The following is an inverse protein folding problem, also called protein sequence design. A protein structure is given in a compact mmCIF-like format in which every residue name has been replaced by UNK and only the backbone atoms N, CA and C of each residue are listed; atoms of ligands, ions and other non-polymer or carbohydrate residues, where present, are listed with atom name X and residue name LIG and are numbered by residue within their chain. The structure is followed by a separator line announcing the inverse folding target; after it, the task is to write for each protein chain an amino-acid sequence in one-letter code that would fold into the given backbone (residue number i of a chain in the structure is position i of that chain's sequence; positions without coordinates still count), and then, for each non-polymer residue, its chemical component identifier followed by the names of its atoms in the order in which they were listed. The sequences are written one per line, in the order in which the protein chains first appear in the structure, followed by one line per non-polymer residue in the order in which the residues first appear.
data_IF_767392206573
#
_entry.id   IF_767392206573
#
_cell.length_a   1.000
_cell.length_b   1.000
_cell.length_c   1.000
_cell.angle_alpha   90.00
_cell.angle_beta   90.00
_cell.angle_gamma   90.00
#
_symmetry.space_group_name_H-M   'P 1'
#
loop_
_entity.id
_entity.type
_entity.pdbx_description
1 polymer ?
#
# COMPACT_ATOMS: atom_id res chain seq x y z
N UNK A 1 8.81 -1.46 -103.72
CA UNK A 1 7.52 -2.12 -102.96
C UNK A 1 8.09 -2.72 -101.40
N UNK A 2 8.07 -2.79 -100.93
CA UNK A 2 7.87 -3.30 -99.30
C UNK A 2 8.25 -4.40 -99.03
N UNK A 3 9.41 -4.97 -98.21
CA UNK A 3 9.04 -5.11 -96.63
C UNK A 3 10.31 -5.17 -95.99
N UNK A 4 10.34 -4.51 -94.81
CA UNK A 4 11.09 -4.70 -93.54
C UNK A 4 11.92 -5.85 -93.07
N UNK A 5 13.08 -6.03 -92.36
CA UNK A 5 13.83 -5.24 -91.11
C UNK A 5 13.18 -6.02 -89.68
N UNK A 6 14.01 -6.47 -88.88
CA UNK A 6 14.91 -6.35 -88.21
C UNK A 6 15.74 -7.95 -87.83
N UNK A 7 16.88 -8.06 -87.62
CA UNK A 7 17.62 -9.12 -86.69
C UNK A 7 17.56 -9.12 -85.52
N UNK A 8 17.46 -10.33 -84.92
CA UNK A 8 16.88 -10.53 -83.22
C UNK A 8 18.56 -11.46 -83.00
N UNK A 9 19.59 -10.71 -82.26
CA UNK A 9 20.72 -11.84 -81.66
C UNK A 9 20.13 -12.57 -80.32
N UNK A 10 20.30 -13.62 -79.95
CA UNK A 10 20.05 -14.20 -78.77
C UNK A 10 21.32 -13.62 -77.45
N UNK A 11 20.48 -13.87 -76.15
CA UNK A 11 21.72 -13.86 -74.97
C UNK A 11 21.77 -15.33 -73.91
N UNK A 12 22.80 -16.22 -74.20
CA UNK A 12 22.88 -17.26 -73.41
C UNK A 12 22.93 -16.58 -72.00
N UNK A 13 22.46 -17.79 -71.22
CA UNK A 13 22.62 -17.68 -69.78
C UNK A 13 24.43 -17.98 -69.23
N UNK A 14 24.40 -17.08 -68.32
CA UNK A 14 25.93 -17.62 -67.31
C UNK A 14 25.58 -17.79 -66.06
N UNK A 15 26.02 -18.82 -65.37
CA UNK A 15 25.45 -19.37 -64.02
C UNK A 15 26.47 -18.36 -62.97
N UNK A 16 25.74 -17.21 -62.38
CA UNK A 16 26.41 -17.07 -60.83
C UNK A 16 26.65 -18.12 -59.86
N UNK A 17 28.03 -17.93 -59.35
CA UNK A 17 28.05 -18.58 -58.18
C UNK A 17 27.55 -17.71 -56.93
N UNK A 18 26.47 -18.41 -56.15
CA UNK A 18 26.42 -17.70 -54.70
C UNK A 18 27.54 -18.14 -53.76
N UNK A 19 28.16 -17.01 -53.53
CA UNK A 19 28.97 -16.84 -52.81
C UNK A 19 28.36 -16.36 -51.47
N UNK A 20 28.09 -17.85 -50.48
CA UNK A 20 27.30 -17.42 -49.23
C UNK A 20 28.21 -16.63 -48.26
N UNK A 21 27.87 -15.35 -48.66
CA UNK A 21 28.51 -14.36 -47.55
C UNK A 21 27.77 -14.48 -46.32
N UNK A 22 28.97 -14.90 -45.39
CA UNK A 22 28.73 -14.73 -43.84
C UNK A 22 28.44 -13.57 -43.12
N UNK A 23 27.21 -12.92 -43.04
CA UNK A 23 26.64 -11.58 -42.74
C UNK A 23 27.14 -11.78 -41.03
N UNK A 24 28.00 -11.00 -40.89
CA UNK A 24 28.34 -11.11 -39.39
C UNK A 24 27.36 -9.31 -39.35
N UNK A 25 27.45 -9.95 -37.64
CA UNK A 25 26.36 -8.89 -36.87
C UNK A 25 25.90 -7.74 -37.83
N UNK A 26 24.55 -7.27 -38.10
CA UNK A 26 24.16 -6.00 -38.80
C UNK A 26 23.99 -5.47 -37.12
N UNK A 27 24.50 -4.34 -36.86
CA UNK A 27 24.39 -3.13 -35.48
C UNK A 27 22.78 -3.11 -35.55
N UNK A 28 22.40 -3.79 -34.09
CA UNK A 28 21.15 -4.00 -33.88
C UNK A 28 20.78 -2.39 -33.95
N UNK A 29 19.24 -2.30 -34.52
CA UNK A 29 18.51 -1.14 -34.13
C UNK A 29 18.84 -0.48 -32.86
N UNK A 30 18.92 0.92 -32.44
CA UNK A 30 19.06 1.17 -30.76
C UNK A 30 18.05 1.00 -30.32
N UNK A 31 17.97 -0.01 -29.84
CA UNK A 31 17.05 -0.63 -29.12
C UNK A 31 16.40 0.46 -27.40
N UNK A 32 15.81 1.40 -28.03
CA UNK A 32 15.32 2.27 -26.66
C UNK A 32 14.58 0.85 -25.86
N UNK A 33 15.91 1.28 -24.93
CA UNK A 33 15.67 0.74 -23.25
C UNK A 33 14.62 0.77 -22.44
N UNK A 34 14.05 2.06 -22.46
CA UNK A 34 13.08 2.80 -21.53
C UNK A 34 11.70 2.08 -21.80
N UNK A 35 10.95 1.97 -23.45
CA UNK A 35 10.35 1.13 -23.68
C UNK A 35 10.05 -0.47 -23.70
N UNK A 36 11.17 -0.93 -23.63
CA UNK A 36 11.18 -2.42 -23.44
C UNK A 36 10.67 -2.95 -22.09
N UNK A 37 11.15 -1.70 -21.03
CA UNK A 37 10.99 -1.91 -19.30
C UNK A 37 10.13 -1.49 -19.28
N UNK A 38 8.87 -1.01 -19.91
CA UNK A 38 7.82 -0.27 -19.55
C UNK A 38 7.89 1.04 -18.76
N UNK A 39 8.72 1.65 -19.10
CA UNK A 39 9.31 2.87 -18.73
C UNK A 39 9.59 3.90 -19.58
N UNK A 40 8.91 5.24 -19.00
CA UNK A 40 8.31 6.62 -20.13
C UNK A 40 9.79 7.20 -20.09
N UNK A 41 9.70 8.14 -20.98
CA UNK A 41 11.41 8.75 -21.10
C UNK A 41 11.61 9.59 -19.71
N UNK A 42 12.72 9.88 -20.11
CA UNK A 42 13.79 10.46 -18.61
C UNK A 42 13.49 12.54 -18.47
N UNK A 43 12.69 13.08 -17.71
CA UNK A 43 11.89 13.93 -17.89
C UNK A 43 13.01 15.21 -18.07
N UNK A 44 12.78 16.07 -18.89
CA UNK A 44 13.44 17.38 -19.37
C UNK A 44 13.89 18.25 -18.31
N UNK A 45 13.38 18.28 -17.56
CA UNK A 45 13.18 19.18 -16.36
C UNK A 45 15.02 19.64 -15.93
N UNK A 46 15.39 20.87 -15.39
CA UNK A 46 16.64 21.31 -14.98
C UNK A 46 17.14 20.32 -13.61
N UNK A 47 16.24 20.63 -12.82
CA UNK A 47 16.10 19.23 -11.77
C UNK A 47 14.31 18.72 -11.12
N UNK A 48 14.40 17.50 -11.93
CA UNK A 48 13.62 17.05 -12.07
C UNK A 48 13.16 16.70 -10.20
N UNK A 49 11.43 16.51 -10.22
CA UNK A 49 11.11 16.22 -8.91
C UNK A 49 11.01 14.39 -8.92
N UNK A 50 10.83 14.33 -7.49
CA UNK A 50 11.30 12.60 -7.23
C UNK A 50 9.52 11.96 -7.87
N UNK A 51 8.25 12.77 -8.04
CA UNK A 51 7.19 12.65 -8.63
C UNK A 51 7.44 12.34 -10.05
N UNK A 52 8.07 13.08 -10.68
CA UNK A 52 8.43 13.58 -11.91
C UNK A 52 9.50 12.38 -13.09
N UNK A 53 10.43 12.31 -11.94
CA UNK A 53 11.24 10.34 -12.20
C UNK A 53 10.35 9.62 -12.31
N UNK A 54 9.39 9.40 -11.44
CA UNK A 54 8.68 7.69 -11.11
C UNK A 54 6.97 8.32 -11.90
N UNK A 55 7.37 9.28 -12.86
CA UNK A 55 6.18 10.03 -12.87
C UNK A 55 4.65 9.00 -12.46
N UNK A 56 4.76 9.65 -10.94
CA UNK A 56 4.00 9.17 -10.01
C UNK A 56 2.74 10.45 -10.15
N UNK A 57 1.38 10.45 -10.64
CA UNK A 57 0.54 11.48 -10.66
C UNK A 57 0.08 12.23 -9.73
N UNK A 58 0.06 13.13 -9.61
CA UNK A 58 -0.38 13.99 -8.07
C UNK A 58 -1.71 13.36 -7.61
N UNK A 59 -2.63 12.88 -8.37
CA UNK A 59 -3.99 11.93 -8.02
C UNK A 59 -3.31 10.88 -7.20
N UNK A 60 -1.92 10.25 -8.07
CA UNK A 60 -1.90 9.13 -6.99
C UNK A 60 -1.29 8.97 -5.86
N UNK A 61 -1.00 10.18 -5.15
CA UNK A 61 -1.03 10.69 -4.01
C UNK A 61 -1.52 10.44 -3.08
N UNK A 62 -2.94 10.49 -2.86
CA UNK A 62 -4.11 9.43 -2.57
C UNK A 62 -4.34 8.14 -2.71
N UNK A 63 -3.50 7.28 -2.80
CA UNK A 63 -3.58 5.86 -3.18
C UNK A 63 -3.41 5.65 -1.26
N UNK A 64 -3.74 4.16 -0.76
CA UNK A 64 -3.20 3.82 -0.10
C UNK A 64 -2.05 3.06 -0.06
N UNK A 65 -1.78 3.33 0.90
CA UNK A 65 0.62 3.43 1.66
C UNK A 65 0.68 1.86 0.81
N UNK A 66 -0.03 0.81 0.62
CA UNK A 66 0.42 -0.26 0.05
C UNK A 66 0.56 -0.29 -1.41
N UNK A 67 -0.60 0.16 -2.24
CA UNK A 67 -0.61 0.49 -3.35
C UNK A 67 0.42 1.56 -3.81
N UNK A 68 0.52 2.32 -3.75
CA UNK A 68 1.76 3.19 -3.75
C UNK A 68 3.09 2.33 -3.47
N UNK A 69 3.58 2.20 -2.67
CA UNK A 69 4.75 1.29 -2.15
C UNK A 69 4.91 0.86 -3.61
N UNK A 70 3.71 -0.12 -3.79
CA UNK A 70 3.71 -1.40 -4.83
C UNK A 70 3.95 -0.94 -6.22
N UNK A 71 3.46 0.42 -6.54
CA UNK A 71 4.22 1.28 -7.49
C UNK A 71 4.97 1.36 -7.62
N UNK A 72 5.43 2.61 -6.80
CA UNK A 72 7.30 2.85 -6.55
C UNK A 72 8.13 1.65 -6.78
N UNK A 73 8.27 0.59 -6.26
CA UNK A 73 8.60 -0.61 -6.37
C UNK A 73 9.12 -1.06 -7.95
N UNK A 74 7.77 -1.30 -8.70
CA UNK A 74 7.99 -1.66 -9.47
C UNK A 74 8.48 -1.29 -10.53
N UNK A 75 8.52 0.18 -10.70
CA UNK A 75 9.04 1.62 -11.47
C UNK A 75 10.57 1.68 -10.87
N UNK A 76 10.93 2.04 -9.84
CA UNK A 76 12.48 1.73 -9.02
C UNK A 76 13.15 0.28 -10.20
N UNK A 77 12.79 -0.62 -9.69
CA UNK A 77 13.37 -1.88 -9.94
C UNK A 77 13.56 -1.90 -11.76
N UNK A 78 12.50 -1.37 -12.15
CA UNK A 78 12.89 -1.03 -13.83
C UNK A 78 13.78 -0.44 -14.10
N UNK A 79 14.28 1.06 -13.25
CA UNK A 79 14.76 2.08 -13.65
C UNK A 79 16.72 1.44 -13.30
N UNK A 80 16.72 0.92 -11.92
CA UNK A 80 17.98 -0.10 -11.90
C UNK A 80 18.09 -0.98 -13.02
N UNK A 81 17.51 -1.67 -13.32
CA UNK A 81 17.89 -2.45 -14.49
C UNK A 81 18.27 -1.71 -15.43
N UNK A 82 18.24 -0.87 -16.42
CA UNK A 82 18.49 -0.06 -16.86
C UNK A 82 20.02 1.11 -16.44
N UNK A 83 20.03 2.07 -15.38
CA UNK A 83 21.24 3.01 -15.06
C UNK A 83 22.12 2.12 -13.62
N UNK A 84 22.28 0.93 -13.43
CA UNK A 84 23.26 0.20 -12.36
C UNK A 84 24.47 0.63 -12.97
N UNK A 85 25.55 0.79 -12.71
CA UNK A 85 26.68 1.18 -12.72
C UNK A 85 27.12 0.22 -13.25
N UNK A 86 27.06 -1.49 -13.44
CA UNK A 86 27.36 -2.40 -13.26
C UNK A 86 27.26 -2.96 -14.90
N UNK A 87 25.59 -2.54 -15.14
CA UNK A 87 25.12 -2.66 -16.60
C UNK A 87 25.02 -1.56 -16.99
N UNK A 88 25.01 -0.18 -16.58
CA UNK A 88 24.60 0.85 -17.78
C UNK A 88 26.09 1.19 -18.22
N UNK A 89 27.55 0.25 -18.10
CA UNK A 89 28.65 0.54 -18.54
C UNK A 89 28.68 -0.27 -20.38
N UNK A 90 27.74 -1.54 -20.50
CA UNK A 90 27.50 -1.94 -21.75
C UNK A 90 26.05 -1.54 -21.99
N UNK A 91 25.67 -0.80 -21.89
CA UNK A 91 24.03 -0.08 -22.42
C UNK A 91 24.25 1.23 -22.84
N UNK A 92 23.81 1.31 -24.41
CA UNK A 92 23.95 2.49 -24.81
C UNK A 92 22.34 3.27 -24.54
N UNK A 93 22.68 4.03 -23.56
CA UNK A 93 21.08 4.57 -23.41
C UNK A 93 21.34 6.11 -23.74
N UNK A 94 20.17 6.02 -24.46
CA UNK A 94 19.79 7.88 -25.33
C UNK A 94 19.42 8.69 -24.86
N UNK A 95 19.61 9.58 -24.53
CA UNK A 95 18.69 10.73 -23.98
C UNK A 95 17.58 11.79 -24.65
N UNK A 96 17.04 12.38 -24.48
CA UNK A 96 15.40 12.88 -25.08
C UNK A 96 15.76 13.20 -26.40
N UNK A 97 17.38 13.82 -26.71
CA UNK A 97 17.71 14.36 -27.81
C UNK A 97 18.27 13.40 -28.87
N UNK A 98 18.19 12.10 -28.53
CA UNK A 98 18.81 11.08 -29.22
C UNK A 98 20.39 10.82 -28.67
N UNK A 99 20.94 11.64 -27.50
CA UNK A 99 22.48 11.10 -27.87
C UNK A 99 22.76 10.27 -26.94
N UNK A 100 23.76 9.22 -26.99
CA UNK A 100 24.25 8.71 -25.84
C UNK A 100 24.37 9.48 -24.89
N UNK A 101 24.32 8.53 -23.80
CA UNK A 101 24.42 9.52 -22.48
C UNK A 101 26.01 8.76 -21.94
N UNK A 102 26.78 9.84 -21.82
CA UNK A 102 28.28 9.61 -20.93
C UNK A 102 27.54 9.25 -19.54
N UNK A 103 28.84 8.42 -19.43
CA UNK A 103 28.94 7.43 -18.08
C UNK A 103 28.78 7.75 -16.62
N UNK A 104 29.32 9.59 -16.10
CA UNK A 104 29.12 10.70 -15.23
C UNK A 104 27.47 10.38 -15.71
N UNK A 105 26.69 11.35 -16.75
CA UNK A 105 25.16 11.15 -16.70
C UNK A 105 23.88 10.20 -16.07
N UNK A 106 24.98 8.96 -16.45
CA UNK A 106 23.87 7.80 -16.07
C UNK A 106 24.63 7.55 -15.07
N UNK A 107 25.29 7.66 -14.38
CA UNK A 107 25.55 7.56 -12.27
C UNK A 107 24.71 8.95 -11.80
N UNK A 108 24.24 10.29 -12.19
CA UNK A 108 24.06 11.25 -11.89
C UNK A 108 22.50 10.70 -11.73
N UNK A 109 22.04 9.92 -12.79
CA UNK A 109 20.40 9.97 -12.87
C UNK A 109 20.18 8.78 -11.61
N UNK A 110 21.29 7.80 -12.01
CA UNK A 110 21.45 6.66 -10.85
C UNK A 110 20.87 7.20 -9.31
N UNK A 111 21.56 8.15 -9.02
CA UNK A 111 21.82 8.51 -7.65
C UNK A 111 20.34 9.80 -7.44
N UNK A 112 20.27 10.18 -8.39
CA UNK A 112 18.71 10.48 -8.42
C UNK A 112 17.59 9.60 -8.46
N UNK A 113 17.69 8.73 -8.85
CA UNK A 113 16.62 7.53 -8.84
C UNK A 113 16.38 7.07 -7.26
N UNK A 114 17.83 6.53 -6.89
CA UNK A 114 17.81 6.13 -5.62
C UNK A 114 17.45 7.09 -4.47
N UNK A 115 17.60 8.55 -4.49
CA UNK A 115 17.44 9.51 -3.54
C UNK A 115 15.84 9.88 -3.45
N UNK A 116 15.10 9.51 -5.07
CA UNK A 116 14.00 9.79 -5.16
C UNK A 116 13.23 8.66 -4.55
N UNK A 117 13.48 7.41 -4.58
CA UNK A 117 13.19 6.21 -3.86
C UNK A 117 13.33 6.18 -2.55
N UNK A 118 13.96 6.75 -2.28
CA UNK A 118 14.13 6.43 -0.27
C UNK A 118 13.22 7.89 0.21
N UNK A 119 13.01 8.35 -0.51
CA UNK A 119 12.09 9.82 -0.01
C UNK A 119 10.91 9.51 -0.31
N UNK A 120 10.24 8.99 -1.39
CA UNK A 120 9.17 8.43 -1.57
C UNK A 120 8.72 7.05 -0.67
N UNK A 121 9.76 6.10 -0.65
CA UNK A 121 9.36 4.89 0.18
C UNK A 121 8.50 4.86 1.62
N UNK A 122 9.55 5.83 2.33
CA UNK A 122 8.62 6.31 3.48
C UNK A 122 7.66 7.24 3.81
N UNK A 123 6.88 6.71 4.28
CA UNK A 123 5.46 7.84 4.34
C UNK A 123 5.86 9.01 5.21
N UNK A 124 6.53 8.91 5.88
CA UNK A 124 6.89 10.17 7.12
C UNK A 124 8.07 10.82 5.68
N UNK A 125 8.50 10.61 5.19
CA UNK A 125 9.45 11.28 4.37
C UNK A 125 8.91 12.31 3.12
N UNK A 126 7.64 11.02 2.31
CA UNK A 126 7.10 11.43 1.37
C UNK A 126 5.83 12.44 2.23
N UNK A 127 5.84 12.75 3.17
CA UNK A 127 4.51 13.20 3.49
C UNK A 127 5.40 15.05 4.32
N UNK A 128 6.36 15.11 4.67
CA UNK A 128 7.53 15.92 5.15
C UNK A 128 7.44 16.71 3.48
N UNK A 129 7.92 15.95 2.92
CA UNK A 129 8.31 16.51 1.31
C UNK A 129 7.14 17.17 0.80
N UNK A 130 5.96 16.63 0.93
CA UNK A 130 4.79 16.98 0.17
C UNK A 130 4.40 18.66 0.86
N UNK A 131 4.70 18.79 2.47
CA UNK A 131 4.40 19.96 2.93
C UNK A 131 5.08 21.01 2.54
N UNK A 132 6.61 20.34 1.91
CA UNK A 132 7.36 21.61 1.86
C UNK A 132 7.98 21.67 0.07
N UNK A 133 6.83 21.35 -0.70
CA UNK A 133 7.07 21.14 -2.09
C UNK A 133 7.82 22.87 -2.54
N UNK A 134 7.69 23.88 -1.92
CA UNK A 134 7.73 25.10 -2.25
C UNK A 134 9.75 25.51 -1.68
N UNK A 135 10.52 24.16 -1.25
CA UNK A 135 11.61 24.87 -0.80
C UNK A 135 12.56 24.15 -1.26
N UNK A 136 13.93 24.65 -1.85
CA UNK A 136 14.86 24.57 -2.86
C UNK A 136 15.59 22.86 -1.91
N UNK A 137 15.90 21.82 -2.83
CA UNK A 137 16.65 20.78 -2.81
C UNK A 137 18.50 21.18 -1.36
N UNK A 138 18.86 22.53 -1.62
CA UNK A 138 19.95 22.83 -0.98
C UNK A 138 19.77 22.98 0.20
N UNK A 139 18.02 23.11 0.87
CA UNK A 139 18.34 22.51 2.33
C UNK A 139 18.81 21.48 2.92
N UNK A 140 18.32 20.12 2.28
CA UNK A 140 18.80 18.69 2.86
C UNK A 140 20.24 18.71 3.03
N UNK A 141 20.58 19.21 4.50
CA UNK A 141 21.96 18.08 4.54
C UNK A 141 22.08 16.88 5.07
N UNK A 142 22.23 15.82 4.46
CA UNK A 142 22.24 14.58 5.30
C UNK A 142 23.24 14.30 6.32
N UNK A 143 22.81 14.57 7.18
CA UNK A 143 22.94 13.90 8.73
C UNK A 143 22.33 13.39 9.82
N UNK A 144 22.32 11.92 9.67
CA UNK A 144 22.12 11.05 10.47
C UNK A 144 20.66 11.08 11.38
N UNK A 145 19.66 10.22 11.15
CA UNK A 145 19.08 9.06 11.92
C UNK A 145 17.92 9.76 12.52
N UNK A 146 16.72 9.51 12.64
CA UNK A 146 15.42 9.15 13.55
C UNK A 146 14.89 9.97 14.53
N UNK A 147 15.55 11.26 14.73
CA UNK A 147 15.42 12.37 15.92
C UNK A 147 15.35 13.26 15.51
N UNK A 148 15.27 13.04 13.92
CA UNK A 148 15.28 14.46 12.82
C UNK A 148 14.00 15.28 13.00
N UNK A 149 12.68 14.63 12.77
CA UNK A 149 11.21 14.95 12.93
C UNK A 149 10.82 15.55 14.08
N UNK A 150 11.20 15.33 15.10
CA UNK A 150 11.02 15.93 16.36
C UNK A 150 11.41 16.93 16.63
N UNK A 151 13.11 17.14 16.62
CA UNK A 151 14.00 18.05 16.53
C UNK A 151 13.75 19.36 15.28
N UNK A 152 13.21 18.88 14.00
CA UNK A 152 12.62 19.97 13.05
C UNK A 152 11.50 20.32 13.84
N UNK A 153 10.43 19.63 13.85
CA UNK A 153 9.13 20.66 14.88
C UNK A 153 9.26 20.98 15.93
N UNK A 154 9.99 20.49 16.64
CA UNK A 154 10.80 21.36 18.00
C UNK A 154 11.72 22.49 17.53
N UNK A 155 12.42 22.60 16.64
CA UNK A 155 13.28 23.47 16.17
C UNK A 155 12.11 24.54 14.97
N UNK A 156 11.29 24.40 14.60
CA UNK A 156 10.09 24.85 13.76
C UNK A 156 9.28 25.88 14.98
N UNK A 157 8.54 25.22 16.01
CA UNK A 157 8.60 25.49 16.70
C UNK A 157 8.96 26.77 17.73
N UNK A 158 10.11 26.25 18.17
CA UNK A 158 11.14 27.13 18.57
C UNK A 158 11.69 28.23 17.69
N UNK A 159 11.77 28.28 16.61
CA UNK A 159 12.09 29.89 15.43
C UNK A 159 10.90 30.58 14.89
N UNK A 160 9.65 29.58 15.62
CA UNK A 160 8.37 30.45 15.16
C UNK A 160 8.22 31.48 16.86
N UNK A 161 8.53 31.01 17.54
CA UNK A 161 8.44 31.50 19.21
C UNK A 161 9.61 32.15 19.35
N UNK A 162 10.53 32.72 18.20
CA UNK A 162 11.58 33.00 18.74
C UNK A 162 11.06 34.61 19.01
N UNK A 163 12.48 35.55 20.23
CA UNK A 163 11.63 36.71 20.24
C UNK A 163 11.86 37.40 19.64
N UNK A 164 12.70 37.49 18.41
CA UNK A 164 13.20 38.22 17.44
C UNK A 164 11.53 37.69 16.00
N UNK A 165 11.04 36.71 15.90
CA UNK A 165 10.43 36.64 15.10
C UNK A 165 8.87 36.99 15.22
N UNK A 166 8.47 36.72 16.61
CA UNK A 166 7.46 37.23 17.26
C UNK A 166 7.07 37.97 18.78
N UNK A 167 7.62 39.54 18.32
CA UNK A 167 7.86 40.12 19.75
C UNK A 167 6.77 40.33 20.67
N UNK A 168 5.33 40.34 19.34
CA UNK A 168 4.40 40.53 20.32
C UNK A 168 3.70 39.34 21.10
N UNK A 169 3.78 37.90 20.85
CA UNK A 169 4.17 37.26 21.81
C UNK A 169 4.97 36.80 22.91
N UNK A 170 6.13 37.44 22.89
CA UNK A 170 6.87 37.39 23.87
C UNK A 170 6.07 38.79 24.94
N UNK A 171 5.80 39.42 24.51
CA UNK A 171 4.82 40.74 25.01
C UNK A 171 3.44 40.98 25.55
N UNK A 172 3.07 39.64 25.11
CA UNK A 172 1.72 39.63 25.64
C UNK A 172 1.86 38.78 27.04
N UNK A 173 1.21 39.28 28.29
CA UNK A 173 1.39 39.30 29.27
C UNK A 173 -0.15 38.88 29.97
N UNK A 174 -1.15 39.68 28.81
CA UNK A 174 -2.13 39.79 29.22
C UNK A 174 -3.29 38.89 28.53
N UNK A 175 -4.53 38.77 28.37
CA UNK A 175 -5.40 38.37 27.81
C UNK A 175 -5.75 39.14 26.52
N UNK A 176 -5.73 40.78 26.64
CA UNK A 176 -5.89 41.63 26.22
C UNK A 176 -4.42 41.51 25.16
N UNK A 177 -3.57 41.44 24.99
CA UNK A 177 -2.53 41.52 24.18
C UNK A 177 -2.27 40.14 23.43
N UNK A 178 -2.39 39.13 23.79
CA UNK A 178 -2.40 37.61 23.47
C UNK A 178 -3.80 37.85 22.25
N UNK A 179 -4.75 38.50 22.83
CA UNK A 179 -6.00 38.66 21.52
C UNK A 179 -5.73 39.78 20.49
N UNK A 180 -5.00 41.05 20.74
CA UNK A 180 -4.42 41.60 19.59
C UNK A 180 -3.70 41.14 19.00
N UNK A 181 -2.30 40.21 19.25
CA UNK A 181 -1.39 39.48 18.27
C UNK A 181 -2.18 38.48 17.65
N UNK A 182 -3.32 37.66 18.27
CA UNK A 182 -3.80 36.62 17.50
C UNK A 182 -4.73 37.00 16.43
N UNK A 183 -5.59 38.19 16.98
CA UNK A 183 -6.90 38.71 16.16
C UNK A 183 -6.19 40.15 15.31
N UNK A 184 -5.10 40.86 15.52
CA UNK A 184 -4.69 41.87 14.70
C UNK A 184 -5.53 43.08 15.02
N UNK A 185 -6.42 43.43 16.02
CA UNK A 185 -7.30 43.91 16.55
C UNK A 185 -7.73 44.37 18.09
N UNK A 186 -8.24 45.40 18.04
CA UNK A 186 -7.90 46.08 19.93
C UNK A 186 -9.11 44.79 20.81
N UNK A 187 -8.77 44.29 21.67
CA UNK A 187 -10.16 43.59 22.46
C UNK A 187 -11.25 43.92 22.21
N UNK A 188 -12.34 43.46 22.22
CA UNK A 188 -13.76 43.75 22.66
C UNK A 188 -14.51 44.50 23.49
N UNK A 189 -14.36 45.62 23.77
CA UNK A 189 -15.13 46.38 24.73
C UNK A 189 -16.62 45.90 25.31
N UNK A 190 -16.59 46.18 26.43
CA UNK A 190 -17.65 45.64 27.39
C UNK A 190 -19.06 46.00 26.61
N UNK A 191 -19.16 47.21 26.47
CA UNK A 191 -20.28 47.25 25.43
C UNK A 191 -20.50 46.61 23.96
N UNK A 192 -19.43 46.60 23.56
CA UNK A 192 -19.71 45.45 22.31
C UNK A 192 -19.88 44.26 22.33
N UNK A 193 -19.66 43.33 23.65
CA UNK A 193 -19.83 42.24 24.26
C UNK A 193 -21.48 42.27 24.62
N UNK A 194 -21.76 43.38 25.17
CA UNK A 194 -23.61 43.41 25.55
C UNK A 194 -24.41 43.66 24.55
N UNK A 195 -23.61 44.13 23.54
CA UNK A 195 -24.87 44.71 21.96
C UNK A 195 -24.49 43.12 21.58
N UNK A 196 -23.87 42.02 21.53
CA UNK A 196 -23.62 40.50 20.80
C UNK A 196 -23.96 39.97 21.69
N UNK A 197 -24.69 39.61 22.90
CA UNK A 197 -24.61 38.79 24.14
C UNK A 197 -25.51 37.64 23.66
N UNK A 198 -26.61 38.27 23.02
CA UNK A 198 -27.10 37.00 22.56
C UNK A 198 -26.95 36.26 21.61
N UNK A 199 -26.26 36.69 20.17
CA UNK A 199 -25.97 36.02 19.43
C UNK A 199 -24.52 34.96 19.79
N UNK A 200 -23.69 35.36 20.80
CA UNK A 200 -22.90 34.75 21.64
C UNK A 200 -23.41 33.44 22.09
N UNK A 201 -24.36 33.88 23.28
CA UNK A 201 -25.39 32.69 23.74
C UNK A 201 -26.05 32.17 22.82
N UNK A 202 -26.10 32.25 21.77
CA UNK A 202 -27.19 31.61 20.43
C UNK A 202 -26.10 30.60 20.05
N UNK A 203 -24.70 31.17 19.85
CA UNK A 203 -23.95 30.12 19.31
C UNK A 203 -23.50 29.36 19.96
N UNK A 204 -23.19 29.79 21.30
CA UNK A 204 -22.30 28.26 22.45
C UNK A 204 -23.71 27.52 22.47
N UNK A 205 -24.99 27.64 22.59
CA UNK A 205 -26.34 26.64 22.71
C UNK A 205 -26.29 26.37 21.66
N UNK A 206 -26.07 26.32 20.35
CA UNK A 206 -25.95 25.64 19.20
C UNK A 206 -24.55 24.22 19.32
N UNK A 207 -23.44 25.02 19.89
CA UNK A 207 -22.33 24.09 19.45
C UNK A 207 -22.58 23.22 20.81
N UNK A 208 -23.01 23.09 22.20
CA UNK A 208 -23.18 22.30 23.11
C UNK A 208 -24.24 21.17 22.04
N UNK A 209 -25.42 21.94 21.45
CA UNK A 209 -26.24 21.34 21.23
C UNK A 209 -25.72 20.08 20.01
N UNK A 210 -24.87 20.56 19.62
CA UNK A 210 -24.69 19.74 18.35
C UNK A 210 -23.24 18.99 18.58
N UNK A 211 -22.96 19.00 19.82
CA UNK A 211 -22.01 18.56 20.49
C UNK A 211 -22.93 17.10 21.13
N UNK A 212 -23.38 17.47 21.80
CA UNK A 212 -24.63 16.47 22.46
C UNK A 212 -25.42 15.56 21.63
N UNK A 213 -26.07 16.40 20.84
CA UNK A 213 -26.64 15.03 19.67
C UNK A 213 -25.95 14.55 19.10
N UNK A 214 -24.47 14.95 18.57
CA UNK A 214 -23.88 13.61 17.78
C UNK A 214 -23.31 12.96 18.85
N UNK A 215 -23.10 13.13 19.94
CA UNK A 215 -22.67 11.77 21.02
C UNK A 215 -23.40 10.98 21.58
N UNK A 216 -24.68 11.85 22.06
CA UNK A 216 -26.24 10.40 22.04
C UNK A 216 -26.23 9.69 20.67
N UNK A 217 -26.28 10.25 19.56
CA UNK A 217 -26.52 9.52 18.07
C UNK A 217 -25.56 8.37 18.12
N UNK A 218 -24.16 8.73 18.12
CA UNK A 218 -22.69 7.66 18.69
C UNK A 218 -23.24 6.68 19.64
N UNK A 219 -23.59 7.06 20.96
CA UNK A 219 -24.32 6.22 22.19
C UNK A 219 -25.39 5.22 21.58
N UNK A 220 -26.42 5.81 20.72
CA UNK A 220 -27.43 4.90 20.61
C UNK A 220 -27.24 4.12 19.07
N UNK A 221 -26.37 4.25 18.91
CA UNK A 221 -25.72 3.02 17.71
C UNK A 221 -24.90 1.95 17.86
N UNK A 222 -23.90 2.69 19.24
CA UNK A 222 -22.95 1.79 19.82
C UNK A 222 -23.93 1.15 20.63
N UNK A 223 -24.79 1.10 21.51
CA UNK A 223 -25.71 0.56 22.36
C UNK A 223 -26.93 -0.40 21.59
N UNK A 224 -27.41 -0.08 20.45
CA UNK A 224 -28.10 -1.23 19.55
C UNK A 224 -26.73 -2.46 18.84
N UNK A 225 -25.49 -1.79 19.08
CA UNK A 225 -24.62 -2.85 18.29
C UNK A 225 -24.16 -3.82 19.77
N UNK A 226 -24.07 -3.16 20.67
CA UNK A 226 -24.01 -4.04 21.92
C UNK A 226 -25.43 -5.10 22.10
N UNK A 227 -26.51 -4.48 22.10
CA UNK A 227 -27.75 -4.98 22.36
C UNK A 227 -27.66 -6.41 21.66
N UNK A 228 -27.44 -6.08 19.71
CA UNK A 228 -27.33 -7.41 18.95
C UNK A 228 -26.11 -8.13 19.34
N UNK A 229 -24.99 -7.73 19.73
CA UNK A 229 -23.96 -8.90 19.94
C UNK A 229 -24.58 -9.58 21.10
N UNK A 230 -25.35 -9.45 22.02
CA UNK A 230 -25.57 -9.66 23.39
C UNK A 230 -26.66 -11.12 23.05
N UNK A 231 -27.75 -10.59 22.13
CA UNK A 231 -28.66 -11.20 21.96
C UNK A 231 -28.15 -12.56 21.07
N UNK A 232 -27.40 -12.42 20.24
CA UNK A 232 -26.50 -13.13 19.50
C UNK A 232 -25.95 -13.88 20.02
N UNK A 233 -25.28 -13.74 21.16
CA UNK A 233 -24.60 -14.44 22.09
C UNK A 233 -25.57 -15.03 22.94
N UNK A 234 -26.83 -15.06 23.53
CA UNK A 234 -27.62 -15.34 24.38
C UNK A 234 -27.95 -16.27 23.59
N UNK A 235 -28.44 -16.18 22.35
CA UNK A 235 -29.08 -17.20 21.33
C UNK A 235 -28.05 -18.36 21.04
N UNK A 236 -26.59 -18.25 20.44
CA UNK A 236 -25.63 -19.03 20.58
C UNK A 236 -25.74 -19.89 21.90
N UNK A 237 -25.64 -19.44 22.65
CA UNK A 237 -25.37 -19.61 24.04
C UNK A 237 -26.64 -21.19 24.43
N UNK A 238 -27.66 -20.40 24.60
CA UNK A 238 -29.15 -21.13 24.55
C UNK A 238 -29.36 -22.11 23.30
N UNK A 239 -29.17 -22.40 22.34
CA UNK A 239 -28.90 -23.36 21.57
C UNK A 239 -27.53 -24.29 21.91
N UNK A 240 -26.73 -23.63 22.41
CA UNK A 240 -25.54 -25.17 22.40
C UNK A 240 -26.09 -25.76 23.85
N UNK A 241 -26.97 -25.04 24.88
CA UNK A 241 -27.18 -25.74 25.85
C UNK A 241 -28.40 -26.42 25.79
N UNK A 242 -29.19 -26.39 24.97
CA UNK A 242 -30.28 -27.45 24.06
C UNK A 242 -29.43 -28.48 23.70
N UNK A 243 -28.53 -28.19 22.41
CA UNK A 243 -27.77 -29.07 22.14
C UNK A 243 -27.49 -30.45 23.12
N UNK A 244 -26.92 -29.80 23.76
CA UNK A 244 -25.97 -30.78 25.33
C UNK A 244 -27.12 -31.21 26.04
N UNK A 245 -28.25 -30.92 26.06
CA UNK A 245 -29.25 -31.60 26.87
C UNK A 245 -29.75 -32.44 25.85
N UNK A 246 -29.94 -32.03 24.31
CA UNK A 246 -30.46 -33.33 23.58
C UNK A 246 -29.02 -34.34 22.93
N UNK A 247 -27.82 -33.82 23.81
CA UNK A 247 -26.73 -34.89 23.70
C UNK A 247 -25.83 -34.60 22.26
N UNK A 248 -26.77 -33.47 21.82
CA UNK A 248 -25.94 -33.17 20.36
C UNK A 248 -26.52 -34.21 19.09
N UNK A 249 -27.93 -34.69 19.70
CA UNK A 249 -28.60 -35.45 18.67
C UNK A 249 -28.81 -37.01 18.98
N UNK A 250 -27.44 -37.47 20.14
CA UNK A 250 -27.47 -38.59 19.99
C UNK A 250 -28.03 -39.36 21.15
N UNK A 251 -28.43 -40.77 20.71
CA UNK A 251 -28.80 -41.38 21.89
C UNK A 251 -28.39 -41.55 23.74
N UNK A 252 -28.96 -41.30 24.32
CA UNK A 252 -28.49 -42.01 25.77
C UNK A 252 -28.16 -43.21 26.09
N UNK A 253 -28.92 -44.07 25.40
CA UNK A 253 -28.29 -45.69 25.70
C UNK A 253 -26.99 -46.19 25.56
N UNK A 254 -26.62 -46.86 26.44
CA UNK A 254 -25.48 -47.80 26.57
C UNK A 254 -24.69 -47.47 25.47
N UNK A 255 -25.24 -48.31 24.18
CA UNK A 255 -24.58 -48.85 23.09
C UNK A 255 -24.44 -47.56 22.07
N UNK A 256 -25.08 -46.61 22.30
CA UNK A 256 -24.73 -45.38 21.47
C UNK A 256 -23.39 -44.53 22.35
N UNK A 257 -23.47 -44.94 23.77
CA UNK A 257 -22.27 -44.21 24.10
C UNK A 257 -20.87 -44.77 23.92
N UNK A 258 -21.47 -46.15 23.43
CA UNK A 258 -20.01 -46.91 23.11
C UNK A 258 -19.52 -46.61 21.84
N UNK A 259 -20.71 -46.74 20.86
CA UNK A 259 -20.30 -46.14 19.30
C UNK A 259 -19.62 -44.86 19.45
N UNK A 260 -20.08 -43.84 20.15
CA UNK A 260 -19.38 -42.64 20.27
C UNK A 260 -17.94 -42.37 20.51
N UNK A 261 -17.89 -42.97 21.64
CA UNK A 261 -16.45 -43.47 22.63
C UNK A 261 -15.45 -43.62 21.25
N UNK A 262 -16.04 -44.85 20.55
CA UNK A 262 -14.79 -46.04 19.73
C UNK A 262 -14.93 -44.80 18.31
N UNK A 263 -16.05 -44.10 17.81
CA UNK A 263 -15.36 -42.95 16.68
C UNK A 263 -15.21 -41.88 17.68
N UNK A 264 -14.95 -41.50 18.34
CA UNK A 264 -14.10 -40.26 19.39
C UNK A 264 -12.59 -40.50 19.09
N UNK A 265 -12.12 -41.86 20.02
CA UNK A 265 -11.24 -42.46 19.49
C UNK A 265 -10.91 -42.62 18.49
N UNK A 266 -11.31 -43.25 17.46
CA UNK A 266 -11.22 -43.02 16.19
C UNK A 266 -10.88 -41.86 15.23
N UNK A 267 -11.72 -40.36 15.41
CA UNK A 267 -11.54 -39.58 14.61
C UNK A 267 -9.89 -38.45 15.68
N UNK A 268 -9.75 -38.80 16.81
CA UNK A 268 -8.37 -38.86 17.42
C UNK A 268 -6.83 -39.33 16.27
N UNK A 269 -7.25 -40.40 16.24
CA UNK A 269 -6.07 -41.26 14.91
C UNK A 269 -6.15 -41.29 13.25
N UNK A 270 -7.27 -39.85 13.17
CA UNK A 270 -6.93 -39.55 11.59
C UNK A 270 -6.09 -39.30 10.81
N UNK A 271 -4.97 -38.76 11.60
CA UNK A 271 -3.91 -38.35 11.17
C UNK A 271 -2.74 -40.15 10.99
N UNK A 272 -2.95 -40.88 11.47
CA UNK A 272 -1.99 -42.45 11.02
C UNK A 272 -2.37 -43.16 10.19
N UNK A 273 -1.53 -43.73 9.98
CA UNK A 273 -0.99 -44.50 8.60
C UNK A 273 -2.65 -45.17 8.15
N UNK A 274 -3.05 -45.09 7.32
CA UNK A 274 -4.03 -45.34 6.46
C UNK A 274 -4.64 -47.12 6.96
N UNK A 275 -3.71 -47.81 7.29
CA UNK A 275 -3.62 -49.14 7.28
C UNK A 275 -3.66 -49.70 9.12
N UNK A 276 -3.25 -48.68 9.72
CA UNK A 276 -4.13 -48.84 11.33
C UNK A 276 -5.54 -47.87 11.41
N UNK A 277 -5.99 -47.39 10.52
CA UNK A 277 -7.31 -46.76 10.51
C UNK A 277 -8.29 -47.38 10.34
N UNK A 278 -7.99 -48.91 9.25
CA UNK A 278 -8.98 -49.74 8.82
C UNK A 278 -8.95 -50.63 9.97
N UNK A 279 -7.62 -51.61 10.56
CA UNK A 279 -7.88 -51.99 11.76
C UNK A 279 -8.46 -51.78 12.85
N UNK A 280 -8.49 -50.57 13.73
CA UNK A 280 -9.22 -49.79 14.40
C UNK A 280 -10.64 -49.72 14.03
N UNK A 281 -11.23 -49.59 13.27
CA UNK A 281 -12.64 -49.70 12.36
C UNK A 281 -13.12 -50.93 12.46
N UNK A 282 -12.28 -52.07 12.08
CA UNK A 282 -12.72 -53.49 12.13
C UNK A 282 -12.72 -54.16 13.52
N UNK A 283 -11.97 -53.97 14.52
CA UNK A 283 -11.96 -53.50 16.07
C UNK A 283 -13.34 -52.98 16.48
N UNK A 284 -13.36 -51.70 15.92
CA UNK A 284 -14.27 -51.02 16.81
C UNK A 284 -16.00 -51.88 16.27
N UNK A 285 -15.69 -52.29 15.30
CA UNK A 285 -17.16 -53.21 14.88
C UNK A 285 -17.45 -54.59 15.30
N UNK A 286 -16.56 -55.00 15.51
CA UNK A 286 -16.22 -56.13 16.59
C UNK A 286 -16.97 -56.02 18.01
N UNK A 287 -16.49 -55.08 18.44
CA UNK A 287 -16.86 -54.55 20.11
C UNK A 287 -18.01 -54.39 19.77
N UNK A 288 -18.45 -53.38 18.73
CA UNK A 288 -19.82 -53.10 18.86
C UNK A 288 -21.19 -54.37 18.43
N UNK A 289 -20.51 -55.69 17.40
CA UNK A 289 -21.32 -56.62 17.28
C UNK A 289 -21.82 -57.49 18.87
N UNK A 290 -20.37 -57.83 19.34
CA UNK A 290 -20.71 -58.52 20.38
C UNK A 290 -21.27 -58.04 21.28
N UNK A 291 -20.95 -56.63 21.75
CA UNK A 291 -22.09 -56.62 22.68
C UNK A 291 -23.62 -56.44 22.10
N UNK A 292 -23.82 -56.16 21.05
CA UNK A 292 -25.22 -56.33 20.49
C UNK A 292 -25.47 -58.03 21.02
N UNK A 293 -24.73 -59.21 20.70
CA UNK A 293 -24.94 -60.35 20.63
C UNK A 293 -24.86 -60.61 22.10
N UNK A 294 -24.79 -59.96 23.07
CA UNK A 294 -24.72 -60.43 24.17
C UNK A 294 -25.76 -59.29 25.23
N UNK A 295 -26.50 -58.66 24.46
CA UNK A 295 -27.77 -58.06 24.97
C UNK A 295 -28.96 -59.01 24.18
N UNK A 296 -28.53 -59.38 23.12
CA UNK A 296 -29.63 -60.53 22.51
C UNK A 296 -30.12 -61.73 23.61
N UNK A 297 -28.78 -62.26 23.75
CA UNK A 297 -28.12 -63.11 24.92
C UNK A 297 -29.12 -62.92 26.17
N UNK A 298 -29.36 -61.72 26.99
CA UNK A 298 -29.90 -61.83 27.39
C UNK A 298 -31.99 -61.71 27.58
N UNK A 299 -32.42 -61.98 26.51
CA UNK A 299 -33.63 -61.85 26.60
C UNK A 299 -34.11 -62.67 26.02
#
# INVERSE_FOLDING_TARGET
MVVNIHCIMRRSYIRSNLIMVRTYATASEPIDHHSKNNLQPWPTSKKPTPYEIFQIDPKDENLSVLEFNKILKRIHSNYVKIYHPDISSNIEILDSKQQPLTSQMKRDRFDQIMTAYELLKDPRRRTAYNRYKGTSWDSYSTQKSTSWDSYRMANAHRQKYKFENDEEFWRAGTWEDYYKMKFKRKPPTKEELNKNKYKILAGVLAVVGLTSGLEVMLALNKTKEVQRQNTLSNLRSMQDLQRSQDNYGEDTTRFSRIRRFLLQRRSAFVNADDANFEKLKNEDSRVLRKYAQQQVDKF
#
